data_IF_146336035762
#
_entry.id   IF_146336035762
#
_cell.length_a   1.000
_cell.length_b   1.000
_cell.length_c   1.000
_cell.angle_alpha   90.00
_cell.angle_beta   90.00
_cell.angle_gamma   90.00
#
_symmetry.space_group_name_H-M   'P 1'
#
loop_
_entity.id
_entity.type
_entity.pdbx_description
1 polymer ?
#
# COMPACT_ATOMS: atom_id res chain seq x y z
N UNK A 1 -4.40 15.19 2.66
CA UNK A 1 -3.24 15.00 3.18
C UNK A 1 -2.63 14.53 1.97
N UNK A 2 -1.55 14.88 2.12
CA UNK A 2 -0.21 14.55 0.68
C UNK A 2 0.71 13.59 1.33
N UNK A 3 1.19 12.71 2.41
CA UNK A 3 2.26 12.12 3.29
C UNK A 3 1.55 12.03 4.30
N UNK A 4 1.38 10.34 4.02
CA UNK A 4 1.07 9.48 5.23
C UNK A 4 2.05 8.54 5.59
N UNK A 5 2.69 8.55 7.02
CA UNK A 5 3.57 7.82 7.64
C UNK A 5 2.79 6.64 8.63
N UNK A 6 2.76 5.38 8.44
CA UNK A 6 2.18 4.47 9.03
C UNK A 6 3.19 3.48 8.86
N UNK A 7 4.69 3.66 9.27
CA UNK A 7 5.94 2.44 9.00
C UNK A 7 5.85 1.74 10.92
N UNK A 8 6.39 0.91 10.78
CA UNK A 8 6.06 0.08 12.15
C UNK A 8 4.65 0.01 13.08
N UNK A 9 3.40 0.49 12.22
CA UNK A 9 2.13 0.18 13.04
C UNK A 9 1.53 -1.29 12.71
N UNK A 10 2.57 -2.39 12.61
CA UNK A 10 2.32 -4.06 12.58
C UNK A 10 0.51 -3.83 11.98
N UNK A 11 0.53 -3.15 10.76
CA UNK A 11 -0.94 -3.41 10.19
C UNK A 11 -0.91 -5.14 9.49
N UNK A 12 -0.53 -5.78 9.28
CA UNK A 12 -0.37 -6.87 8.73
C UNK A 12 -1.25 -6.92 7.28
N UNK A 13 -1.66 -7.97 6.69
CA UNK A 13 -2.49 -7.92 5.52
C UNK A 13 -3.64 -6.99 5.48
N UNK A 14 -4.41 -7.42 6.77
CA UNK A 14 -5.79 -7.02 6.60
C UNK A 14 -5.40 -5.50 6.75
N UNK A 15 -4.32 -4.78 7.77
CA UNK A 15 -4.24 -2.94 7.46
C UNK A 15 -4.05 -2.61 6.31
N UNK A 16 -3.17 -3.18 5.42
CA UNK A 16 -3.04 -2.92 3.96
C UNK A 16 -4.19 -3.02 2.80
N UNK A 17 -5.13 -4.43 3.44
CA UNK A 17 -6.85 -3.78 2.58
C UNK A 17 -7.20 -2.82 3.04
N UNK A 18 -6.76 -3.02 4.27
CA UNK A 18 -7.92 -1.35 4.47
C UNK A 18 -7.07 0.16 3.96
N UNK A 19 -6.07 -0.09 4.11
CA UNK A 19 -5.29 1.04 2.77
C UNK A 19 -6.07 1.14 1.81
N UNK A 20 -5.65 -0.07 1.19
CA UNK A 20 -6.53 -0.21 -0.16
C UNK A 20 -7.44 0.64 -0.43
N UNK A 21 -8.83 0.15 0.40
CA UNK A 21 -9.68 1.05 0.63
C UNK A 21 -9.26 2.18 0.67
N UNK A 22 -8.45 3.42 1.43
CA UNK A 22 -9.00 4.32 1.91
C UNK A 22 -8.34 4.86 0.58
N UNK A 23 -7.17 4.40 -0.25
CA UNK A 23 -6.91 4.98 -1.04
C UNK A 23 -7.65 5.32 -2.22
N UNK A 24 -8.98 4.63 -2.61
CA UNK A 24 -9.63 5.03 -3.65
C UNK A 24 -10.60 5.61 -3.33
N UNK A 25 -10.44 6.64 -2.37
CA UNK A 25 -10.98 8.06 -1.74
C UNK A 25 -10.52 8.84 -1.53
N UNK A 26 -9.10 9.01 -1.49
CA UNK A 26 -7.93 9.99 -1.31
C UNK A 26 -7.12 10.19 -2.23
N UNK A 27 -7.77 11.00 -3.42
CA UNK A 27 -6.76 11.38 -4.24
C UNK A 27 -5.90 12.45 -4.11
N UNK A 28 -5.74 12.98 -3.02
CA UNK A 28 -4.69 13.73 -2.88
C UNK A 28 -3.65 13.60 -2.54
N UNK A 29 -3.35 12.11 -2.24
CA UNK A 29 -2.04 11.84 -1.48
C UNK A 29 -1.24 11.08 -2.48
N UNK A 30 0.29 11.72 -1.85
CA UNK A 30 1.55 11.59 -3.00
C UNK A 30 2.68 10.91 -2.39
N UNK A 31 2.35 10.47 -0.83
CA UNK A 31 3.68 9.54 -0.17
C UNK A 31 2.81 8.55 0.89
N UNK A 32 3.38 7.83 0.75
CA UNK A 32 2.34 7.00 1.38
C UNK A 32 3.77 5.29 2.35
N UNK A 33 4.00 5.81 3.33
CA UNK A 33 5.40 5.00 4.07
C UNK A 33 4.43 4.01 4.83
N UNK A 34 4.76 2.82 4.68
CA UNK A 34 4.56 1.71 4.98
C UNK A 34 5.75 0.71 5.65
N UNK A 35 6.77 1.04 5.84
CA UNK A 35 8.03 0.19 5.82
C UNK A 35 7.88 -0.51 7.66
N UNK A 36 8.20 -2.12 7.56
CA UNK A 36 7.92 -2.65 8.39
C UNK A 36 6.62 -2.65 8.97
N UNK A 37 5.48 -3.35 8.10
CA UNK A 37 4.77 -3.67 9.14
C UNK A 37 3.79 -4.81 9.08
N UNK A 38 4.55 -5.95 8.52
CA UNK A 38 4.66 -7.36 8.44
C UNK A 38 3.80 -7.64 7.25
N UNK A 39 3.32 -6.58 5.95
CA UNK A 39 2.75 -7.16 4.60
C UNK A 39 2.96 -8.19 4.29
N UNK A 40 2.02 -9.13 3.67
CA UNK A 40 2.75 -9.85 2.94
C UNK A 40 2.25 -9.92 1.40
N UNK A 41 1.79 -10.68 0.30
CA UNK A 41 1.52 -11.26 -0.58
C UNK A 41 0.10 -10.33 -1.00
N UNK A 42 -1.06 -10.94 0.21
CA UNK A 42 -2.44 -10.72 -0.10
C UNK A 42 -2.19 -9.20 0.35
N UNK A 43 -1.70 -8.48 1.43
CA UNK A 43 -1.65 -7.24 1.95
C UNK A 43 -1.28 -5.98 0.84
N UNK A 44 -0.34 -6.32 -0.18
CA UNK A 44 0.20 -6.01 -1.28
C UNK A 44 -1.29 -5.52 -2.49
N UNK A 45 -1.58 -6.96 -3.01
CA UNK A 45 -2.66 -7.24 -3.62
C UNK A 45 -3.78 -6.11 -3.52
N UNK A 46 -4.27 -6.10 -2.31
CA UNK A 46 -5.23 -4.93 -1.69
C UNK A 46 -4.84 -3.49 -1.78
N UNK A 47 -3.44 -3.23 -1.93
CA UNK A 47 -2.95 -1.69 -1.77
C UNK A 47 -2.81 -1.54 -3.57
N UNK A 48 -2.05 -3.04 -4.42
CA UNK A 48 -2.26 -2.24 -5.55
C UNK A 48 -3.72 -2.23 -5.95
N UNK A 49 -4.82 -3.42 -5.99
CA UNK A 49 -6.23 -3.20 -6.34
C UNK A 49 -6.60 -1.13 -6.06
N UNK A 50 -6.89 -1.14 -4.65
CA UNK A 50 -6.93 0.02 -4.61
C UNK A 50 -6.32 1.56 -5.00
N UNK A 51 -5.22 1.28 -5.50
CA UNK A 51 -4.29 2.26 -6.78
C UNK A 51 -4.94 2.25 -8.04
N UNK A 52 -5.11 1.10 -8.54
CA UNK A 52 -5.65 0.75 -9.75
C UNK A 52 -6.61 1.02 -9.99
N UNK A 53 -8.17 1.12 -9.07
CA UNK A 53 -9.77 1.25 -8.83
C UNK A 53 -9.96 2.45 -9.50
N UNK A 54 -8.98 3.71 -8.71
CA UNK A 54 -9.12 4.70 -8.87
C UNK A 54 -7.98 5.83 -9.76
N UNK A 55 -8.44 6.23 -11.02
CA UNK A 55 -7.78 6.72 -12.12
C UNK A 55 -7.11 7.96 -11.31
N UNK A 56 -7.76 8.70 -10.41
CA UNK A 56 -7.23 9.93 -9.48
C UNK A 56 -6.32 9.90 -8.82
N UNK A 57 -5.54 8.78 -8.66
CA UNK A 57 -4.83 8.51 -7.49
C UNK A 57 -3.64 9.14 -8.08
N UNK A 58 -2.96 9.92 -7.09
CA UNK A 58 -1.67 11.01 -7.24
C UNK A 58 -0.70 10.25 -6.45
N UNK A 59 -0.62 8.83 -6.09
CA UNK A 59 0.41 8.63 -5.33
C UNK A 59 2.06 8.31 -5.95
N UNK A 60 2.64 8.95 -5.58
CA UNK A 60 4.32 9.06 -6.61
C UNK A 60 5.31 8.20 -5.44
N UNK A 61 5.09 8.52 -4.27
CA UNK A 61 6.11 6.94 -3.68
C UNK A 61 5.10 6.23 -2.84
N UNK A 62 5.30 5.02 -3.08
CA UNK A 62 5.10 3.97 -1.98
C UNK A 62 6.47 3.54 -1.20
N UNK A 63 6.45 3.39 -0.06
CA UNK A 63 7.60 2.63 0.74
C UNK A 63 7.20 1.54 1.33
N UNK A 64 7.31 0.14 0.82
CA UNK A 64 7.02 -1.26 1.28
C UNK A 64 8.20 -2.15 2.03
N UNK A 65 9.51 -1.12 2.38
CA UNK A 65 11.02 -1.82 2.99
C UNK A 65 9.82 -2.57 4.06
N UNK A 66 11.00 -3.46 4.31
CA UNK A 66 11.21 -4.53 5.59
C UNK A 66 9.80 -5.09 5.95
N UNK A 67 8.69 -5.55 4.57
CA UNK A 67 7.89 -6.12 4.47
C UNK A 67 7.73 -7.53 4.16
N UNK A 68 7.82 -8.64 4.43
CA UNK A 68 7.67 -9.61 3.79
C UNK A 68 6.93 -9.94 3.11
N UNK A 69 6.74 -9.82 1.56
CA UNK A 69 6.32 -9.43 0.59
C UNK A 69 6.00 -10.77 -0.43
N UNK A 70 7.30 -11.56 0.08
CA UNK A 70 7.07 -12.64 -0.79
C UNK A 70 7.45 -12.94 -2.12
N UNK A 71 7.92 -13.71 -3.33
CA UNK A 71 7.87 -13.74 -4.22
C UNK A 71 6.72 -13.11 -4.81
N UNK A 72 5.67 -13.97 -4.73
CA UNK A 72 4.18 -12.93 -4.96
C UNK A 72 3.68 -11.50 -5.05
N UNK A 73 3.97 -11.15 -3.98
CA UNK A 73 3.88 -9.92 -3.32
C UNK A 73 4.77 -9.07 -4.36
N UNK A 74 5.73 -9.46 -5.17
CA UNK A 74 6.65 -8.51 -5.88
C UNK A 74 5.59 -8.65 -7.59
N UNK A 75 5.26 -9.78 -7.91
CA UNK A 75 4.19 -10.24 -9.21
C UNK A 75 3.43 -8.97 -9.26
N UNK A 76 2.68 -8.85 -8.06
CA UNK A 76 1.28 -8.00 -7.94
C UNK A 76 1.94 -6.11 -8.16
N UNK A 77 2.85 -5.60 -7.99
CA UNK A 77 3.91 -4.03 -8.03
C UNK A 77 4.23 -4.58 -9.78
N UNK A 78 4.47 -5.75 -9.93
CA UNK A 78 5.06 -5.62 -11.41
C UNK A 78 3.99 -5.12 -12.91
N UNK A 79 2.90 -5.59 -12.36
CA UNK A 79 1.95 -5.30 -13.06
C UNK A 79 1.95 -4.03 -14.62
#
# INVERSE_FOLDING_TARGET
IQVLNLSHCKLGDSGALAIGEFLKHHGSLRVLYLTNNGIGAEGVAGIVHGLLQDSSTLLRHLDLRLNPLRDEGGSHIAA
#
